data_IF_279405003195
#
_entry.id   IF_279405003195
#
_cell.length_a   1.000
_cell.length_b   1.000
_cell.length_c   1.000
_cell.angle_alpha   90.00
_cell.angle_beta   90.00
_cell.angle_gamma   90.00
#
_symmetry.space_group_name_H-M   'P 1'
#
loop_
_entity.id
_entity.type
_entity.pdbx_description
1 polymer ?
#
# COMPACT_ATOMS: atom_id res chain seq x y z
N UNK A 1 17.14 1.26 -4.66
CA UNK A 1 17.14 2.69 -5.21
C UNK A 1 18.11 4.02 -5.39
N UNK A 2 19.36 3.39 -4.66
CA UNK A 2 20.27 4.52 -5.24
C UNK A 2 21.16 4.24 -6.56
N UNK A 3 20.80 2.87 -6.63
CA UNK A 3 21.24 2.01 -7.72
C UNK A 3 20.36 2.93 -9.11
N UNK A 4 19.49 2.72 -8.73
CA UNK A 4 18.58 3.08 -10.05
C UNK A 4 18.65 4.55 -10.27
N UNK A 5 19.08 5.40 -9.30
CA UNK A 5 19.10 6.90 -9.68
C UNK A 5 20.72 7.51 -10.09
N UNK A 6 21.73 6.56 -10.13
CA UNK A 6 23.18 6.25 -10.54
C UNK A 6 22.86 6.04 -12.00
N UNK A 7 21.91 4.54 -12.12
CA UNK A 7 21.46 3.97 -13.78
C UNK A 7 21.03 5.37 -14.58
N UNK A 8 19.82 5.90 -14.25
CA UNK A 8 19.37 7.04 -14.99
C UNK A 8 20.41 8.17 -14.95
N UNK A 9 20.94 8.42 -14.55
CA UNK A 9 22.44 9.25 -14.60
C UNK A 9 23.44 8.85 -16.08
N UNK A 10 23.72 7.46 -15.73
CA UNK A 10 24.58 6.82 -16.43
C UNK A 10 23.90 7.21 -17.83
N UNK A 11 22.65 6.71 -18.18
CA UNK A 11 21.58 6.37 -18.98
C UNK A 11 21.88 7.97 -19.97
N UNK A 12 21.39 8.86 -19.49
CA UNK A 12 21.58 10.54 -19.87
C UNK A 12 23.06 10.89 -20.48
N UNK A 13 24.14 10.20 -19.81
CA UNK A 13 25.22 10.89 -20.34
C UNK A 13 25.68 10.22 -21.40
N UNK A 14 25.49 8.89 -21.64
CA UNK A 14 25.77 7.70 -23.15
C UNK A 14 24.67 8.10 -23.94
N UNK A 15 23.36 8.80 -23.50
CA UNK A 15 22.71 9.05 -24.69
C UNK A 15 22.94 10.74 -25.22
N UNK A 16 23.54 11.28 -24.53
CA UNK A 16 23.72 12.68 -24.56
C UNK A 16 25.20 12.64 -25.24
N UNK A 17 26.19 11.84 -25.15
CA UNK A 17 27.47 11.71 -25.46
C UNK A 17 27.63 11.23 -27.11
N UNK A 18 25.97 10.32 -27.51
CA UNK A 18 26.20 9.43 -28.39
C UNK A 18 25.82 10.64 -29.22
N UNK A 19 24.44 11.34 -28.75
CA UNK A 19 23.60 12.58 -29.98
C UNK A 19 25.25 13.62 -30.49
N UNK A 20 25.51 13.84 -29.20
CA UNK A 20 26.48 15.29 -29.34
C UNK A 20 27.73 15.02 -30.46
N UNK A 21 28.21 13.65 -30.26
CA UNK A 21 29.68 13.30 -30.24
C UNK A 21 29.66 12.36 -31.34
N UNK A 22 28.70 10.70 -30.92
CA UNK A 22 29.15 9.91 -31.83
C UNK A 22 28.29 10.38 -33.27
N UNK A 23 26.94 10.12 -33.12
CA UNK A 23 25.92 10.65 -33.95
C UNK A 23 26.22 10.87 -35.13
N UNK A 24 27.10 11.93 -35.64
CA UNK A 24 27.65 13.20 -36.60
C UNK A 24 28.90 12.09 -37.77
N UNK A 25 29.56 11.37 -36.55
CA UNK A 25 30.52 10.53 -37.38
C UNK A 25 30.53 9.19 -37.98
N UNK A 26 29.27 8.60 -37.47
CA UNK A 26 28.95 7.75 -38.32
C UNK A 26 27.85 8.01 -39.49
N UNK A 27 27.46 9.33 -39.66
CA UNK A 27 26.55 9.69 -40.87
C UNK A 27 27.39 9.01 -42.27
N UNK A 28 28.36 9.29 -42.43
CA UNK A 28 29.24 9.00 -43.20
C UNK A 28 29.55 7.19 -44.11
N UNK A 29 29.19 6.58 -42.78
CA UNK A 29 29.98 5.13 -43.03
C UNK A 29 27.89 4.29 -43.23
N UNK A 30 28.07 3.52 -43.93
CA UNK A 30 26.73 2.90 -44.75
C UNK A 30 26.45 2.03 -43.51
N UNK A 31 25.06 2.17 -43.23
CA UNK A 31 24.44 1.64 -42.06
C UNK A 31 25.14 1.56 -40.31
N UNK A 32 26.19 2.42 -40.43
CA UNK A 32 26.87 1.96 -38.87
C UNK A 32 25.63 2.97 -37.91
N UNK A 33 25.45 4.24 -38.54
CA UNK A 33 24.24 5.01 -37.81
C UNK A 33 23.18 3.77 -37.17
N UNK A 34 22.57 3.55 -38.29
CA UNK A 34 21.56 2.91 -37.77
C UNK A 34 21.53 1.83 -36.78
N UNK A 35 22.43 0.76 -36.79
CA UNK A 35 23.32 -0.38 -36.26
C UNK A 35 23.58 0.27 -34.69
N UNK A 36 23.91 1.65 -34.59
CA UNK A 36 24.85 1.62 -33.30
C UNK A 36 23.55 2.47 -32.66
N UNK A 37 22.57 2.80 -33.22
CA UNK A 37 21.21 3.35 -32.54
C UNK A 37 20.48 2.00 -32.00
N UNK A 38 20.62 0.97 -33.04
CA UNK A 38 19.61 -0.19 -32.28
C UNK A 38 20.26 -0.82 -31.28
N UNK A 39 21.69 -1.06 -31.25
CA UNK A 39 22.58 -1.21 -30.13
C UNK A 39 22.20 -0.72 -28.84
N UNK A 40 21.92 0.50 -28.58
CA UNK A 40 22.06 1.93 -27.87
C UNK A 40 20.73 1.25 -27.01
N UNK A 41 19.73 1.45 -28.02
CA UNK A 41 17.94 1.20 -27.80
C UNK A 41 18.32 -0.33 -26.74
N UNK A 42 19.07 -1.54 -27.26
CA UNK A 42 19.15 -2.42 -26.33
C UNK A 42 19.37 -2.67 -25.36
N UNK A 43 20.95 -1.65 -25.44
CA UNK A 43 21.72 -1.84 -24.09
C UNK A 43 20.96 -1.15 -22.86
N UNK A 44 19.68 0.24 -23.41
CA UNK A 44 18.95 1.01 -22.34
C UNK A 44 17.79 -0.06 -22.06
N UNK A 45 17.46 -0.95 -22.75
CA UNK A 45 15.99 -2.07 -22.32
C UNK A 45 16.79 -2.16 -21.40
N UNK A 46 17.62 -3.35 -21.68
CA UNK A 46 18.07 -3.86 -20.33
C UNK A 46 18.39 -3.05 -19.04
N UNK A 47 19.11 -2.01 -18.83
CA UNK A 47 19.34 -1.38 -18.00
C UNK A 47 17.91 -0.86 -16.94
N UNK A 48 16.95 -0.82 -18.02
CA UNK A 48 15.14 -0.67 -17.44
C UNK A 48 15.04 -1.88 -16.88
N UNK A 49 14.96 -2.95 -17.97
CA UNK A 49 14.30 -3.96 -16.66
C UNK A 49 15.46 -4.35 -15.54
N UNK A 50 16.53 -4.47 -15.83
CA UNK A 50 17.42 -4.41 -14.13
C UNK A 50 17.68 -3.66 -13.07
N UNK A 51 16.65 -2.23 -13.61
CA UNK A 51 16.12 -1.37 -12.95
C UNK A 51 14.94 -1.25 -12.22
N UNK A 52 13.85 -1.90 -13.09
CA UNK A 52 12.59 -2.28 -12.34
C UNK A 52 12.59 -3.59 -12.04
N UNK A 53 13.43 -4.65 -11.87
CA UNK A 53 13.47 -5.66 -11.01
C UNK A 53 13.92 -5.44 -9.67
N UNK A 54 15.21 -4.49 -10.21
CA UNK A 54 15.96 -4.44 -8.69
C UNK A 54 14.56 -3.34 -7.81
N UNK A 55 13.62 -2.51 -8.19
CA UNK A 55 12.77 -1.87 -7.87
C UNK A 55 11.79 -2.36 -6.82
N UNK A 56 11.45 -3.48 -7.64
CA UNK A 56 10.23 -4.69 -7.31
C UNK A 56 10.63 -5.24 -6.88
N UNK A 57 11.70 -6.05 -6.48
CA UNK A 57 12.52 -6.92 -4.96
C UNK A 57 12.65 -5.71 -3.57
N UNK A 58 13.25 -4.51 -4.00
CA UNK A 58 12.71 -3.17 -2.96
C UNK A 58 11.50 -3.18 -2.26
N UNK A 59 10.41 -3.34 -3.23
CA UNK A 59 8.91 -3.35 -2.63
C UNK A 59 8.52 -4.94 -2.11
N UNK A 60 8.84 -5.53 -2.62
CA UNK A 60 8.89 -7.14 -1.51
C UNK A 60 9.67 -7.16 -0.53
N UNK A 61 11.21 -6.70 -0.44
CA UNK A 61 11.58 -6.87 0.76
C UNK A 61 10.81 -5.86 2.15
N UNK A 62 10.34 -4.85 1.47
CA UNK A 62 10.02 -3.51 2.73
C UNK A 62 8.33 -4.32 3.26
N UNK A 63 7.96 -4.69 2.13
CA UNK A 63 6.34 -5.41 2.32
C UNK A 63 6.47 -6.71 3.23
N UNK A 64 7.46 -7.37 3.12
CA UNK A 64 7.91 -8.89 3.80
C UNK A 64 7.97 -8.59 5.12
N UNK A 65 8.84 -7.28 5.71
CA UNK A 65 9.34 -7.21 6.51
C UNK A 65 8.10 -6.60 7.28
N UNK A 66 7.16 -5.31 6.55
CA UNK A 66 6.06 -5.36 7.28
C UNK A 66 5.12 -6.18 7.79
N UNK A 67 5.10 -6.83 7.22
CA UNK A 67 4.62 -8.09 7.45
C UNK A 67 4.80 -9.20 8.77
N UNK A 68 6.07 -9.04 8.79
CA UNK A 68 6.92 -9.70 9.41
C UNK A 68 6.69 -8.76 11.39
N UNK A 69 6.91 -7.45 11.18
CA UNK A 69 6.65 -6.67 11.90
C UNK A 69 4.74 -6.67 12.51
N UNK A 70 3.88 -6.69 11.79
CA UNK A 70 2.49 -7.18 12.35
C UNK A 70 2.47 -8.47 12.80
N UNK A 71 2.87 -9.34 12.54
CA UNK A 71 2.69 -10.60 12.89
C UNK A 71 3.50 -11.11 14.09
N UNK A 72 4.13 -10.05 14.46
CA UNK A 72 5.46 -10.15 15.74
C UNK A 72 4.82 -9.43 16.90
N UNK A 73 4.23 -8.30 16.66
CA UNK A 73 3.71 -7.08 17.34
C UNK A 73 2.08 -7.28 17.81
N UNK A 74 1.50 -6.99 16.90
CA UNK A 74 -0.06 -7.04 16.68
C UNK A 74 -0.12 -8.83 17.76
N UNK A 75 -0.99 -8.14 18.68
CA UNK A 75 -1.82 -8.82 19.67
C UNK A 75 -3.20 -9.14 19.15
N UNK A 76 -3.99 -10.17 19.94
CA UNK A 76 -5.52 -10.04 19.45
C UNK A 76 -6.29 -9.85 20.61
N UNK A 77 -5.71 -9.06 21.69
CA UNK A 77 -5.77 -8.12 22.94
C UNK A 77 -6.16 -6.93 22.13
N UNK A 78 -5.61 -6.20 21.02
CA UNK A 78 -5.48 -5.23 20.83
C UNK A 78 -6.63 -4.77 20.34
N UNK A 79 -7.30 -5.32 19.36
CA UNK A 79 -8.48 -5.39 18.57
C UNK A 79 -9.89 -6.18 19.50
N UNK A 80 -9.70 -7.27 20.49
CA UNK A 80 -10.29 -7.63 21.51
C UNK A 80 -9.97 -7.73 22.56
N UNK A 81 -9.85 -6.27 23.46
CA UNK A 81 -9.35 -6.56 24.55
C UNK A 81 -11.01 -6.69 25.98
N UNK A 82 -10.30 -7.25 26.55
CA UNK A 82 -11.53 -7.52 27.42
C UNK A 82 -11.92 -6.61 28.42
N UNK A 83 -13.15 -7.08 28.58
CA UNK A 83 -13.97 -5.92 29.23
C UNK A 83 -14.02 -5.81 30.92
N UNK A 84 -12.52 -4.99 31.31
CA UNK A 84 -11.93 -4.80 32.32
C UNK A 84 -12.24 -3.69 33.61
N UNK A 85 -13.09 -3.15 32.56
CA UNK A 85 -13.79 -1.39 33.81
C UNK A 85 -12.78 -0.33 33.41
N UNK A 86 -11.99 -1.06 32.45
CA UNK A 86 -10.56 0.43 32.07
C UNK A 86 -11.04 1.29 30.59
N UNK A 87 -10.90 2.38 31.07
CA UNK A 87 -11.16 3.05 29.33
C UNK A 87 -10.55 2.52 28.40
N UNK A 88 -11.14 2.79 27.31
CA UNK A 88 -10.67 1.97 25.62
C UNK A 88 -9.17 2.77 25.78
N UNK A 89 -8.42 2.53 25.48
CA UNK A 89 -6.99 2.47 24.87
C UNK A 89 -6.99 3.63 23.44
N UNK A 90 -7.04 4.42 23.57
CA UNK A 90 -7.32 5.65 22.11
C UNK A 90 -5.29 5.67 21.50
N UNK A 91 -4.47 4.74 21.85
CA UNK A 91 -3.26 4.73 20.96
C UNK A 91 -3.21 4.37 19.92
N UNK A 92 -2.75 4.12 19.32
CA UNK A 92 -2.38 3.47 17.81
C UNK A 92 -1.80 2.22 18.61
N UNK A 93 -1.81 0.81 18.28
CA UNK A 93 -1.15 -0.61 18.89
C UNK A 93 0.54 0.00 18.52
N UNK A 94 1.44 -0.99 18.87
CA UNK A 94 2.44 -1.12 19.16
C UNK A 94 3.10 -1.52 17.75
N UNK A 95 2.62 -2.45 16.90
CA UNK A 95 2.27 -2.56 15.76
C UNK A 95 2.35 -1.88 14.61
N UNK A 96 1.43 -0.70 14.88
CA UNK A 96 0.82 0.56 13.71
C UNK A 96 2.30 1.29 13.77
N UNK A 97 2.76 1.98 15.26
CA UNK A 97 4.00 2.05 16.13
C UNK A 97 4.83 1.85 14.97
N UNK A 98 5.30 0.69 15.00
CA UNK A 98 6.51 0.18 14.46
C UNK A 98 6.76 -0.07 13.09
N UNK A 99 5.48 -0.42 12.40
CA UNK A 99 5.31 -0.41 10.86
C UNK A 99 5.45 1.05 10.31
N UNK A 100 4.86 2.35 10.85
CA UNK A 100 5.19 3.31 10.14
C UNK A 100 6.86 3.87 10.68
N UNK A 101 7.01 3.56 11.68
CA UNK A 101 8.45 4.50 11.67
C UNK A 101 9.49 3.37 10.98
N UNK A 102 9.54 2.25 10.76
CA UNK A 102 10.13 1.44 9.52
C UNK A 102 9.62 1.98 8.26
N UNK A 103 8.81 2.12 8.04
CA UNK A 103 7.94 2.48 6.34
C UNK A 103 8.53 4.66 6.36
N UNK A 104 8.66 5.02 7.40
CA UNK A 104 9.00 6.59 6.85
C UNK A 104 10.70 6.17 6.76
N UNK A 105 11.45 5.54 7.71
CA UNK A 105 13.22 5.68 7.12
C UNK A 105 13.25 4.80 5.58
N UNK A 106 12.28 4.01 4.86
CA UNK A 106 12.24 3.68 3.99
C UNK A 106 11.96 4.74 2.83
N UNK A 107 10.84 5.55 3.34
CA UNK A 107 10.12 6.82 2.50
C UNK A 107 11.41 7.83 2.34
N UNK A 108 12.67 8.36 3.06
CA UNK A 108 13.59 9.12 3.34
C UNK A 108 14.36 8.53 2.21
N UNK A 109 14.52 6.85 1.67
CA UNK A 109 15.01 6.54 0.98
C UNK A 109 14.71 6.73 -0.30
N UNK A 110 13.23 6.45 -0.63
CA UNK A 110 12.93 6.89 -2.04
C UNK A 110 12.85 8.11 -2.13
N UNK A 111 12.66 9.57 -1.58
CA UNK A 111 12.58 10.69 -1.59
C UNK A 111 13.79 11.10 -2.42
N UNK A 112 15.04 10.87 -1.39
CA UNK A 112 16.27 11.14 -2.02
C UNK A 112 16.77 10.50 -3.27
N UNK A 113 16.44 8.98 -3.88
CA UNK A 113 16.88 8.13 -4.77
C UNK A 113 16.29 8.13 -6.13
N UNK A 114 14.42 8.33 -5.79
CA UNK A 114 13.51 8.49 -6.74
C UNK A 114 13.12 9.78 -7.08
N UNK A 115 13.05 9.97 -8.79
CA UNK A 115 12.89 11.28 -9.41
C UNK A 115 11.57 10.89 -10.34
N UNK A 116 10.80 12.23 -10.52
CA UNK A 116 9.56 11.97 -11.53
C UNK A 116 8.84 10.75 -11.23
N UNK A 117 8.29 10.43 -12.45
CA UNK A 117 7.75 9.41 -12.77
C UNK A 117 7.56 7.99 -12.12
N UNK A 118 9.26 7.50 -11.78
CA UNK A 118 9.87 6.84 -11.35
C UNK A 118 9.09 6.72 -9.89
N UNK A 119 9.59 7.61 -8.89
CA UNK A 119 9.06 7.84 -7.21
C UNK A 119 7.48 7.83 -7.62
N UNK A 120 7.05 8.77 -8.27
CA UNK A 120 5.51 8.30 -8.22
C UNK A 120 4.96 6.55 -8.26
N UNK A 121 5.41 6.09 -9.39
CA UNK A 121 5.04 4.75 -9.79
C UNK A 121 5.21 3.72 -8.63
N UNK A 122 6.83 4.05 -8.12
CA UNK A 122 7.26 3.16 -6.81
C UNK A 122 6.37 3.54 -5.78
N UNK A 123 6.08 4.84 -5.21
CA UNK A 123 5.07 4.73 -4.40
C UNK A 123 3.61 4.46 -4.15
N UNK A 124 3.09 4.26 -5.53
CA UNK A 124 1.92 4.25 -6.33
C UNK A 124 1.74 2.30 -5.44
N UNK A 125 2.67 1.69 -6.57
CA UNK A 125 2.76 0.17 -5.82
C UNK A 125 2.89 -0.20 -3.97
N UNK A 126 3.72 0.67 -3.61
CA UNK A 126 4.20 0.43 -2.33
C UNK A 126 2.61 0.79 -1.17
N UNK A 127 1.93 1.23 -1.86
CA UNK A 127 1.00 2.00 -1.02
C UNK A 127 -0.03 1.06 -1.16
N UNK A 128 -0.08 0.75 -2.91
CA UNK A 128 -1.37 -0.36 -3.10
C UNK A 128 -1.18 -1.66 -2.24
N UNK A 129 0.07 -1.94 -2.09
CA UNK A 129 1.08 -3.53 -1.41
C UNK A 129 0.54 -3.15 -0.29
N UNK A 130 0.53 -2.76 0.59
CA UNK A 130 0.06 -1.75 1.74
C UNK A 130 -0.75 -2.00 2.62
N UNK A 131 -1.72 -1.48 1.43
CA UNK A 131 -3.29 -1.24 1.50
C UNK A 131 -3.98 -2.79 1.53
N UNK A 132 -3.44 -3.80 0.75
CA UNK A 132 -3.70 -5.12 0.17
C UNK A 132 -3.10 -6.03 1.33
N UNK A 133 -1.83 -5.79 2.16
CA UNK A 133 -1.44 -6.09 3.14
C UNK A 133 -1.99 -6.23 4.74
N UNK A 134 -2.71 -4.94 4.85
CA UNK A 134 -3.53 -4.42 5.67
C UNK A 134 -4.49 -5.16 6.38
N UNK A 135 -5.09 -4.99 4.84
CA UNK A 135 -6.53 -5.81 4.63
C UNK A 135 -6.47 -7.33 5.23
N UNK A 136 -5.47 -7.85 4.38
CA UNK A 136 -5.65 -9.14 4.77
C UNK A 136 -4.78 -9.49 6.61
N UNK A 137 -3.50 -8.88 6.88
CA UNK A 137 -3.64 -8.69 8.38
C UNK A 137 -4.71 -9.19 9.28
N UNK A 138 -5.41 -7.90 9.33
CA UNK A 138 -7.06 -7.50 9.90
C UNK A 138 -8.18 -8.96 10.33
N UNK A 139 -7.89 -9.36 8.87
CA UNK A 139 -8.60 -10.74 9.05
C UNK A 139 -8.35 -11.62 9.45
N UNK A 140 -7.31 -11.82 10.32
CA UNK A 140 -6.90 -12.60 11.04
C UNK A 140 -7.19 -12.44 12.77
N UNK A 141 -8.18 -11.16 12.83
CA UNK A 141 -8.60 -10.74 14.03
C UNK A 141 -9.94 -10.53 14.43
N UNK A 142 -10.61 -11.10 15.73
CA UNK A 142 -12.16 -10.97 15.70
C UNK A 142 -12.16 -9.40 16.50
N UNK A 143 -13.16 -8.57 16.32
CA UNK A 143 -13.35 -7.36 17.07
C UNK A 143 -14.21 -7.14 17.50
N UNK A 144 -14.40 -6.39 19.05
CA UNK A 144 -15.07 -5.71 19.49
C UNK A 144 -15.22 -4.12 19.59
N UNK A 145 -15.96 -3.52 19.69
CA UNK A 145 -16.41 -2.13 19.36
C UNK A 145 -14.72 -1.40 19.62
N UNK A 146 -14.66 -1.33 20.98
CA UNK A 146 -13.25 -0.67 21.38
C UNK A 146 -12.35 -1.34 20.28
N UNK A 147 -11.78 -2.00 20.30
CA UNK A 147 -10.89 -2.87 19.29
C UNK A 147 -11.18 -1.85 18.07
N UNK A 148 -12.20 -2.00 17.33
CA UNK A 148 -12.78 -1.04 16.65
C UNK A 148 -12.36 0.58 16.69
N UNK A 149 -12.52 1.29 17.61
CA UNK A 149 -11.84 2.50 17.70
C UNK A 149 -10.39 2.27 17.64
N UNK A 150 -9.86 1.32 18.26
CA UNK A 150 -8.18 1.31 17.65
C UNK A 150 -7.74 0.89 16.09
N UNK A 151 -8.44 0.40 15.93
CA UNK A 151 -8.21 -0.07 14.27
C UNK A 151 -8.64 1.48 14.02
N UNK A 152 -9.23 1.99 13.52
CA UNK A 152 -9.44 3.06 13.39
C UNK A 152 -8.17 3.99 13.85
N UNK A 153 -7.58 4.19 15.01
CA UNK A 153 -6.98 5.13 14.89
C UNK A 153 -5.38 4.53 14.24
N UNK A 154 -5.50 3.14 13.86
CA UNK A 154 -4.29 2.59 13.10
C UNK A 154 -4.18 2.83 11.90
N UNK A 155 -5.82 2.99 11.05
CA UNK A 155 -5.73 3.62 10.08
C UNK A 155 -5.23 4.88 10.11
N UNK A 156 -6.02 5.82 10.10
CA UNK A 156 -5.57 7.68 10.40
C UNK A 156 -4.00 7.33 10.49
N UNK A 157 -3.08 6.49 11.38
CA UNK A 157 -1.65 6.97 11.47
C UNK A 157 -1.08 6.41 10.10
N UNK A 158 -1.68 5.42 9.43
CA UNK A 158 -1.15 4.27 7.87
C UNK A 158 -1.63 5.75 6.93
N UNK A 159 -2.76 6.60 7.04
CA UNK A 159 -3.81 7.33 6.15
C UNK A 159 -2.60 8.25 6.57
N UNK A 160 -2.05 9.30 7.50
CA UNK A 160 -1.03 10.10 7.62
C UNK A 160 0.10 9.89 7.20
N UNK A 161 0.64 8.66 7.34
CA UNK A 161 1.75 8.33 6.80
C UNK A 161 1.59 8.36 5.24
N UNK A 162 0.75 7.58 4.66
CA UNK A 162 0.63 7.68 2.68
C UNK A 162 0.48 9.01 2.37
N UNK A 163 -0.56 10.05 2.78
CA UNK A 163 -0.86 11.16 2.02
C UNK A 163 0.77 12.07 2.32
N UNK A 164 1.84 11.33 2.41
CA UNK A 164 3.08 11.94 2.25
C UNK A 164 3.59 11.69 0.68
N UNK A 165 3.39 10.73 -0.04
CA UNK A 165 2.92 10.30 -1.37
C UNK A 165 3.05 10.63 -2.24
N UNK A 166 1.43 11.81 -2.00
CA UNK A 166 1.07 12.65 -2.92
C UNK A 166 0.26 11.91 -4.12
N UNK A 167 -0.06 10.71 -3.92
CA UNK A 167 -0.73 9.86 -4.68
C UNK A 167 -2.31 9.91 -4.32
N UNK A 168 -3.16 10.29 -5.41
CA UNK A 168 -4.62 10.76 -4.50
C UNK A 168 -5.45 9.28 -4.35
N UNK A 169 -5.12 8.30 -5.61
CA UNK A 169 -5.60 6.98 -5.60
C UNK A 169 -4.97 6.18 -4.57
N UNK A 170 -3.98 6.05 -3.83
CA UNK A 170 -3.84 5.68 -2.73
C UNK A 170 -4.05 5.90 -1.74
N UNK A 171 -4.11 7.59 -1.34
CA UNK A 171 -4.62 8.37 0.14
C UNK A 171 -6.11 7.86 -0.24
N UNK A 172 -7.01 7.91 -1.01
CA UNK A 172 -8.54 7.50 -1.36
C UNK A 172 -8.59 6.29 -0.45
N UNK A 173 -7.98 5.28 -0.91
CA UNK A 173 -7.80 3.64 -0.29
C UNK A 173 -7.93 4.00 1.01
N UNK A 174 -7.09 4.44 1.76
CA UNK A 174 -6.70 4.56 2.88
C UNK A 174 -8.06 5.44 3.76
N UNK A 175 -8.47 6.19 3.10
CA UNK A 175 -10.20 6.63 3.64
C UNK A 175 -11.02 6.00 3.80
N UNK A 176 -10.97 4.99 2.33
CA UNK A 176 -11.79 4.07 2.40
C UNK A 176 -12.05 2.82 3.70
N UNK A 177 -10.46 2.34 3.66
CA UNK A 177 -10.47 1.71 5.22
C UNK A 177 -10.83 2.27 6.20
N UNK A 178 -10.78 3.55 6.33
CA UNK A 178 -11.81 4.33 7.85
C UNK A 178 -13.11 4.24 7.56
N UNK A 179 -13.35 4.20 6.24
CA UNK A 179 -14.87 3.85 6.51
C UNK A 179 -15.60 2.40 7.06
N UNK A 180 -14.42 1.43 6.61
CA UNK A 180 -14.33 0.36 6.37
C UNK A 180 -14.31 -0.24 8.28
N UNK A 181 -13.41 0.28 9.23
CA UNK A 181 -12.84 0.12 10.55
C UNK A 181 -14.75 1.08 11.29
N UNK A 182 -15.65 1.11 10.70
CA UNK A 182 -16.79 1.48 10.99
C UNK A 182 -17.70 0.90 11.72
N UNK A 183 -17.34 -0.52 10.46
CA UNK A 183 -17.84 -2.05 10.80
C UNK A 183 -18.31 -2.27 12.24
N UNK A 184 -16.70 -2.20 12.79
CA UNK A 184 -16.79 -2.78 14.13
C UNK A 184 -17.42 -2.16 15.11
N UNK A 185 -17.65 -0.69 14.81
CA UNK A 185 -18.07 0.46 15.74
C UNK A 185 -19.83 0.62 15.89
N UNK A 186 -20.27 0.67 14.61
CA UNK A 186 -21.72 0.94 14.85
C UNK A 186 -22.81 -0.25 15.03
N UNK A 187 -23.85 0.24 15.72
CA UNK A 187 -24.35 -1.07 15.75
C UNK A 187 -25.07 -1.81 14.86
N UNK A 188 -25.89 -3.31 14.85
CA UNK A 188 -25.69 -4.24 13.90
C UNK A 188 -27.01 -3.29 12.77
N UNK A 189 -27.73 -2.63 13.59
CA UNK A 189 -28.50 -1.76 12.37
C UNK A 189 -28.28 -0.63 11.56
N UNK A 190 -27.16 -0.22 11.84
CA UNK A 190 -26.88 0.84 11.22
C UNK A 190 -25.24 0.46 10.22
N UNK A 191 -25.36 -0.96 10.00
CA UNK A 191 -24.37 -1.68 8.95
C UNK A 191 -24.65 -1.16 7.23
N UNK A 192 -25.86 -1.04 7.08
CA UNK A 192 -26.82 -0.91 5.88
C UNK A 192 -26.60 0.19 5.09
N UNK A 193 -26.57 1.10 5.85
CA UNK A 193 -26.42 2.56 5.84
C UNK A 193 -24.96 3.02 5.13
N UNK A 194 -23.91 2.27 5.47
CA UNK A 194 -22.62 2.55 5.97
C UNK A 194 -21.80 2.84 4.75
N UNK A 195 -22.31 1.66 3.48
CA UNK A 195 -21.76 1.54 2.36
C UNK A 195 -22.56 1.96 1.23
N UNK A 196 -23.14 2.99 1.82
CA UNK A 196 -24.83 3.45 0.46
C UNK A 196 -24.18 4.57 -0.53
N UNK A 197 -22.88 5.41 0.19
CA UNK A 197 -21.87 6.14 -0.62
C UNK A 197 -20.84 5.43 -1.33
N UNK A 198 -20.82 4.32 -0.87
CA UNK A 198 -18.75 3.39 -1.33
C UNK A 198 -19.41 2.28 -1.77
N UNK A 199 -19.43 2.34 -2.51
CA UNK A 199 -20.15 0.55 -3.21
C UNK A 199 -18.79 -0.09 -3.69
N UNK A 200 -17.31 0.56 -3.92
CA UNK A 200 -15.87 -0.15 -4.01
C UNK A 200 -16.09 -1.29 -3.25
N UNK A 201 -16.41 -1.02 -2.01
CA UNK A 201 -15.84 -1.43 -0.73
C UNK A 201 -16.75 -3.22 -0.23
N UNK A 202 -17.86 -2.90 -0.73
CA UNK A 202 -18.82 -3.77 0.09
C UNK A 202 -18.06 -5.19 -0.28
N UNK A 203 -17.56 -5.63 -0.56
CA UNK A 203 -17.31 -7.21 -0.60
C UNK A 203 -15.88 -7.59 0.62
N UNK A 204 -15.25 -6.49 0.83
CA UNK A 204 -14.13 -6.19 1.80
C UNK A 204 -15.04 -6.45 3.07
N UNK A 205 -16.30 -5.42 2.95
CA UNK A 205 -17.06 -5.43 3.81
C UNK A 205 -17.49 -6.31 4.76
N UNK A 206 -18.40 -7.07 3.47
CA UNK A 206 -18.86 -8.48 4.00
C UNK A 206 -17.99 -9.39 4.71
N UNK A 207 -16.88 -9.56 4.41
CA UNK A 207 -15.69 -9.91 5.01
C UNK A 207 -15.65 -9.62 6.69
N UNK A 208 -15.53 -8.48 6.67
CA UNK A 208 -15.08 -7.56 7.74
C UNK A 208 -16.56 -7.95 8.70
N UNK A 209 -16.86 -7.52 8.70
CA UNK A 209 -18.59 -8.00 9.24
C UNK A 209 -18.38 -9.28 10.07
N UNK A 210 -17.79 -10.12 9.38
CA UNK A 210 -18.02 -11.53 10.23
C UNK A 210 -16.86 -11.85 10.92
N UNK A 211 -16.11 -10.51 10.97
CA UNK A 211 -15.05 -10.62 12.19
C UNK A 211 -15.36 -10.19 13.32
N UNK A 212 -16.71 -9.20 13.36
CA UNK A 212 -16.96 -8.56 15.06
C UNK A 212 -17.11 -9.94 15.73
N UNK A 213 -17.28 -9.68 17.01
CA UNK A 213 -17.31 -10.57 18.32
C UNK A 213 -18.97 -10.86 17.98
N UNK A 214 -19.34 -10.08 17.64
CA UNK A 214 -21.49 -9.99 18.06
C UNK A 214 -21.80 -10.95 17.02
N UNK A 215 -21.24 -11.19 15.65
CA UNK A 215 -21.88 -11.79 14.26
C UNK A 215 -22.68 -12.21 14.63
N UNK A 216 -22.44 -13.79 15.80
CA UNK A 216 -23.10 -14.78 16.10
C UNK A 216 -24.37 -14.31 16.35
N UNK A 217 -24.00 -13.66 17.80
CA UNK A 217 -25.16 -13.16 18.65
C UNK A 217 -26.31 -12.20 18.48
N UNK A 218 -25.38 -11.40 17.42
CA UNK A 218 -26.93 -10.58 16.89
C UNK A 218 -27.41 -10.68 15.15
N UNK A 219 -27.18 -12.47 14.82
CA UNK A 219 -27.54 -12.87 13.69
C UNK A 219 -27.07 -12.48 12.28
N UNK A 220 -26.32 -11.87 12.40
CA UNK A 220 -25.79 -10.53 11.04
C UNK A 220 -25.83 -11.58 9.75
N UNK A 221 -25.57 -12.48 9.88
CA UNK A 221 -25.65 -13.42 8.57
C UNK A 221 -27.05 -13.35 7.83
N UNK A 222 -27.89 -13.11 8.32
CA UNK A 222 -29.31 -13.32 7.92
C UNK A 222 -29.57 -11.87 7.84
N UNK A 223 -29.53 -11.04 8.48
CA UNK A 223 -29.29 -9.86 7.93
C UNK A 223 -28.70 -9.22 7.03
N UNK A 224 -27.42 -9.36 6.96
CA UNK A 224 -26.34 -8.93 5.65
C UNK A 224 -27.01 -9.71 4.47
N UNK A 225 -27.59 -11.05 4.46
CA UNK A 225 -28.40 -11.69 3.08
C UNK A 225 -29.57 -11.13 2.92
N UNK A 226 -30.37 -10.15 3.51
CA UNK A 226 -31.42 -9.39 3.30
C UNK A 226 -31.05 -8.17 2.46
N UNK A 227 -30.26 -7.46 2.82
CA UNK A 227 -29.70 -6.12 3.28
C UNK A 227 -28.93 -6.72 1.39
N UNK A 228 -27.93 -7.42 1.28
CA UNK A 228 -26.60 -7.54 0.38
C UNK A 228 -27.54 -8.95 -0.37
N UNK A 229 -28.72 -9.11 -1.09
CA UNK A 229 -29.28 -10.56 -1.75
C UNK A 229 -27.51 -10.52 -3.17
N UNK A 230 -27.08 -11.63 -2.62
CA UNK A 230 -25.57 -12.14 -3.46
C UNK A 230 -25.59 -11.58 -4.99
N UNK A 231 -24.57 -10.78 -5.18
CA UNK A 231 -23.95 -10.36 -6.44
C UNK A 231 -24.14 -11.90 -7.07
N UNK A 232 -24.42 -12.74 -7.74
CA UNK A 232 -24.31 -14.06 -8.29
C UNK A 232 -23.60 -13.97 -9.10
#
# INVERSE_FOLDING_TARGET
MVAVQRCGSSVAIVQQYFANSISRLLLPVDGAHAASCEEMSTALSKAEVAAYKGLQQCIETVISEVERLLSAEQMATDYKSPDDGFSPDHRPTNACIRVVAYLSRVLESAFTALEGLNKQAFLTELGNRLDKLLLTHWQKFTFNPSGGLRLKRDINEYGDFVKRFSVPSVEEKFELLGIMANVFIVAPESLATLFEGSPSIRKDAQRFIQLREDYKSAKLATRLSSLWPSLS
#
